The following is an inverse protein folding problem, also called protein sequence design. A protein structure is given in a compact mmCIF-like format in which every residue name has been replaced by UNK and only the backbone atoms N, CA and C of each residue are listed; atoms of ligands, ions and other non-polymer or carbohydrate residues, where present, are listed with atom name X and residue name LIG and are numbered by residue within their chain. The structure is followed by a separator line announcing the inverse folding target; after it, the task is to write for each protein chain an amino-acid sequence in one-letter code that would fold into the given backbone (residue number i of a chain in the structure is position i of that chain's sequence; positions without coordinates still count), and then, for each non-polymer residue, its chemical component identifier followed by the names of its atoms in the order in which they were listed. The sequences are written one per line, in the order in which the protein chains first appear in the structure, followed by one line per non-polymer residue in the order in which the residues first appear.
data_IF_714116760228
#
_entry.id   IF_714116760228
#
_cell.length_a   1.000
_cell.length_b   1.000
_cell.length_c   1.000
_cell.angle_alpha   90.00
_cell.angle_beta   90.00
_cell.angle_gamma   90.00
#
_symmetry.space_group_name_H-M   'P 1'
#
loop_
_entity.id
_entity.type
_entity.pdbx_description
1 polymer ?
#
# COMPACT_ATOMS: atom_id res chain seq x y z
N UNK A 1 -6.36 0.40 33.05
CA UNK A 1 -7.23 -0.98 32.59
C UNK A 1 -8.33 -0.46 32.06
N UNK A 2 -8.46 -0.34 30.51
CA UNK A 2 -9.58 -0.08 30.49
C UNK A 2 -10.15 -1.10 29.07
N UNK A 3 -8.78 -1.90 28.32
CA UNK A 3 -9.05 -2.33 27.13
C UNK A 3 -10.19 -3.72 27.24
N UNK A 4 -10.49 -4.05 28.51
CA UNK A 4 -11.11 -5.53 28.54
C UNK A 4 -12.98 -4.73 28.74
N UNK A 5 -13.34 -3.37 29.26
CA UNK A 5 -14.13 -3.21 28.89
C UNK A 5 -14.67 -1.97 27.72
N UNK A 6 -14.04 -1.76 26.96
CA UNK A 6 -14.21 -1.26 25.71
C UNK A 6 -14.93 -2.31 24.41
N UNK A 7 -15.64 -2.79 23.86
CA UNK A 7 -15.77 -2.98 22.40
C UNK A 7 -15.53 -2.11 21.14
N UNK A 8 -15.08 -2.23 20.23
CA UNK A 8 -14.17 -3.81 19.90
C UNK A 8 -12.33 -3.89 19.45
N UNK A 9 -11.88 -4.25 20.06
CA UNK A 9 -10.71 -5.33 20.00
C UNK A 9 -11.10 -6.57 20.71
N UNK A 10 -12.28 -6.93 21.22
CA UNK A 10 -12.14 -8.56 21.19
C UNK A 10 -13.31 -9.54 20.58
N UNK A 11 -12.85 -10.00 20.09
CA UNK A 11 -13.55 -11.37 19.23
C UNK A 11 -14.39 -11.90 20.08
N UNK A 12 -15.69 -11.46 20.18
CA UNK A 12 -16.90 -11.74 20.51
C UNK A 12 -16.83 -13.23 19.32
N UNK A 13 -17.41 -14.44 20.16
CA UNK A 13 -17.09 -15.84 19.04
C UNK A 13 -18.63 -15.89 19.33
N UNK A 14 -18.92 -15.55 18.10
CA UNK A 14 -20.56 -15.61 18.21
C UNK A 14 -20.57 -17.42 17.96
N UNK A 15 -21.18 -17.84 18.94
CA UNK A 15 -21.50 -19.10 19.19
C UNK A 15 -22.62 -19.51 17.57
N UNK A 16 -22.43 -20.01 16.49
CA UNK A 16 -23.19 -20.28 15.82
C UNK A 16 -24.74 -20.81 15.58
N UNK A 17 -24.85 -21.54 17.16
CA UNK A 17 -25.99 -22.28 17.87
C UNK A 17 -27.53 -21.46 18.38
N UNK A 18 -27.03 -20.10 18.42
CA UNK A 18 -28.10 -19.51 18.72
C UNK A 18 -28.75 -17.87 18.04
N UNK A 19 -29.25 -17.95 17.63
CA UNK A 19 -29.27 -16.89 15.96
C UNK A 19 -30.72 -16.48 17.23
N UNK A 20 -31.33 -16.39 18.36
CA UNK A 20 -31.88 -14.89 18.72
C UNK A 20 -31.34 -14.70 20.14
N UNK A 21 -31.05 -13.36 20.26
CA UNK A 21 -31.01 -13.11 21.73
C UNK A 21 -30.53 -10.98 21.55
N UNK A 22 -30.97 -9.82 21.45
CA UNK A 22 -31.07 -8.38 21.41
C UNK A 22 -29.37 -8.51 22.12
N UNK A 23 -28.61 -7.30 20.98
CA UNK A 23 -27.72 -6.56 21.12
C UNK A 23 -27.66 -5.49 22.44
N UNK A 24 -28.64 -5.42 23.19
CA UNK A 24 -28.59 -4.31 24.01
C UNK A 24 -29.21 -5.19 25.82
N UNK A 25 -28.62 -6.05 26.00
CA UNK A 25 -28.28 -6.61 27.61
C UNK A 25 -27.21 -6.49 27.91
N UNK A 26 -26.43 -6.16 28.26
CA UNK A 26 -25.19 -6.86 29.00
C UNK A 26 -25.51 -8.04 30.10
N UNK A 27 -25.38 -9.13 29.84
CA UNK A 27 -25.54 -10.39 30.55
C UNK A 27 -24.48 -10.35 31.63
N UNK A 28 -24.09 -9.59 32.35
CA UNK A 28 -23.74 -10.10 33.22
C UNK A 28 -24.20 -11.76 34.37
N UNK A 29 -23.64 -12.54 33.32
CA UNK A 29 -23.81 -13.43 33.70
C UNK A 29 -23.07 -14.26 35.05
N UNK A 30 -23.71 -13.83 36.38
CA UNK A 30 -23.91 -14.07 37.75
C UNK A 30 -23.44 -15.47 37.54
N UNK A 31 -22.05 -15.71 38.05
CA UNK A 31 -21.47 -16.78 38.37
C UNK A 31 -22.38 -17.95 39.53
N UNK A 32 -22.66 -19.14 39.09
CA UNK A 32 -23.28 -19.75 39.97
C UNK A 32 -22.48 -19.98 41.00
N UNK A 33 -23.23 -20.32 42.22
CA UNK A 33 -22.47 -20.96 43.11
C UNK A 33 -21.88 -22.43 43.52
N UNK A 34 -21.64 -22.98 42.15
CA UNK A 34 -20.60 -23.99 42.03
C UNK A 34 -19.70 -24.00 41.94
N UNK A 35 -19.04 -22.50 42.20
CA UNK A 35 -17.42 -22.01 41.99
C UNK A 35 -17.08 -22.36 43.66
N UNK A 36 -17.82 -22.72 44.57
CA UNK A 36 -17.70 -22.90 46.49
C UNK A 36 -17.44 -24.51 46.32
N UNK A 37 -18.23 -25.43 45.47
CA UNK A 37 -18.20 -26.84 45.58
C UNK A 37 -16.69 -27.26 45.47
N UNK A 38 -16.30 -28.57 45.44
CA UNK A 38 -14.92 -29.54 45.39
C UNK A 38 -15.16 -29.75 43.73
N UNK A 39 -13.58 -28.71 43.27
CA UNK A 39 -12.87 -29.68 42.84
C UNK A 39 -12.56 -30.64 41.87
N UNK A 40 -13.56 -31.41 41.48
CA UNK A 40 -13.35 -32.61 40.09
C UNK A 40 -13.24 -31.68 38.76
N UNK A 41 -12.44 -31.89 38.21
CA UNK A 41 -12.07 -31.26 36.60
C UNK A 41 -13.21 -31.28 35.88
N UNK A 42 -14.32 -32.15 36.05
CA UNK A 42 -15.29 -32.69 34.77
C UNK A 42 -16.38 -31.59 35.34
N UNK A 43 -16.43 -31.03 36.56
CA UNK A 43 -17.54 -30.25 36.83
C UNK A 43 -16.88 -28.65 36.55
N UNK A 44 -15.56 -28.11 36.48
CA UNK A 44 -15.19 -27.04 35.92
C UNK A 44 -15.38 -27.12 34.07
N UNK A 45 -14.54 -28.44 33.69
CA UNK A 45 -15.16 -28.39 32.57
C UNK A 45 -16.97 -28.19 31.79
N UNK A 46 -17.45 -28.30 32.67
CA UNK A 46 -18.84 -27.97 32.63
C UNK A 46 -19.24 -27.12 33.10
N UNK A 47 -19.22 -26.29 33.82
CA UNK A 47 -19.52 -24.62 33.92
C UNK A 47 -18.53 -23.74 33.36
N UNK A 48 -17.29 -24.24 32.17
CA UNK A 48 -16.89 -23.86 31.34
C UNK A 48 -17.36 -23.56 29.84
N UNK A 49 -18.38 -24.91 30.05
CA UNK A 49 -19.14 -25.28 28.63
C UNK A 49 -20.37 -24.39 29.02
N UNK A 50 -21.15 -24.07 30.28
CA UNK A 50 -22.08 -23.63 30.59
C UNK A 50 -21.61 -21.84 29.91
N UNK A 51 -20.67 -21.47 30.46
CA UNK A 51 -20.10 -20.24 30.32
C UNK A 51 -19.82 -20.16 28.88
N UNK A 52 -19.61 -20.71 27.82
CA UNK A 52 -19.28 -21.21 26.25
C UNK A 52 -17.69 -20.12 26.76
N UNK A 53 -16.94 -20.77 27.78
CA UNK A 53 -15.46 -20.35 27.51
C UNK A 53 -14.81 -22.03 27.45
N UNK A 54 -15.45 -22.69 27.14
CA UNK A 54 -14.47 -24.21 27.03
C UNK A 54 -13.90 -23.91 25.57
N UNK A 55 -14.31 -23.40 24.65
CA UNK A 55 -13.70 -23.60 23.14
C UNK A 55 -12.47 -22.65 23.33
N UNK A 56 -12.21 -22.08 24.10
CA UNK A 56 -10.62 -20.99 23.98
C UNK A 56 -9.64 -22.33 25.05
N UNK A 57 -10.41 -22.96 26.17
CA UNK A 57 -9.88 -23.79 26.72
C UNK A 57 -9.12 -24.95 25.73
N UNK A 58 -10.14 -25.86 25.48
CA UNK A 58 -10.02 -27.22 24.00
C UNK A 58 -9.13 -26.14 22.81
N UNK A 59 -9.35 -24.93 22.67
CA UNK A 59 -7.66 -25.34 21.59
C UNK A 59 -7.05 -24.93 22.39
N UNK A 60 -6.60 -24.56 23.33
CA UNK A 60 -5.63 -24.34 24.47
C UNK A 60 -4.42 -25.79 24.29
N UNK A 61 -5.79 -26.66 24.68
CA UNK A 61 -5.44 -27.96 25.03
C UNK A 61 -4.89 -28.68 23.65
N UNK A 62 -5.75 -28.60 23.08
CA UNK A 62 -5.33 -29.31 21.40
C UNK A 62 -3.85 -28.19 20.25
N UNK A 63 -3.49 -27.13 21.19
CA UNK A 63 -2.52 -26.14 21.09
C UNK A 63 -0.97 -26.95 21.46
N UNK A 64 -0.93 -28.05 22.39
CA UNK A 64 0.09 -28.15 23.19
C UNK A 64 1.01 -28.92 22.44
N UNK A 65 2.29 -28.33 21.51
CA UNK A 65 3.57 -28.89 21.06
C UNK A 65 4.28 -28.38 21.38
N UNK A 66 5.52 -29.84 20.48
CA UNK A 66 7.02 -29.93 21.00
C UNK A 66 6.94 -28.51 20.30
N UNK A 67 8.29 -27.45 21.54
CA UNK A 67 8.67 -26.23 21.08
C UNK A 67 10.14 -27.07 19.98
N UNK A 68 10.01 -26.26 18.67
CA UNK A 68 11.26 -26.77 18.30
C UNK A 68 12.53 -25.19 18.23
N UNK A 69 13.84 -26.54 18.02
CA UNK A 69 14.86 -25.69 18.17
C UNK A 69 15.87 -25.98 19.68
N UNK A 70 16.60 -25.56 20.16
CA UNK A 70 16.95 -25.92 21.39
C UNK A 70 16.76 -25.14 22.39
N UNK A 71 15.64 -24.49 22.65
CA UNK A 71 14.76 -24.50 23.71
C UNK A 71 13.69 -26.06 24.35
N UNK A 72 14.02 -27.18 23.63
CA UNK A 72 13.70 -28.71 23.52
C UNK A 72 14.43 -28.79 24.75
N UNK A 73 15.71 -28.65 25.01
CA UNK A 73 16.40 -29.41 25.50
C UNK A 73 16.79 -28.26 27.14
N UNK A 74 16.12 -27.36 26.84
CA UNK A 74 16.69 -26.44 28.28
C UNK A 74 15.17 -26.58 28.80
N UNK A 75 14.24 -27.36 29.58
CA UNK A 75 13.39 -27.25 29.93
C UNK A 75 12.13 -26.70 29.76
N UNK A 76 12.14 -25.92 27.99
CA UNK A 76 10.83 -25.82 27.42
C UNK A 76 10.25 -26.78 26.29
N UNK A 77 10.43 -27.71 26.67
CA UNK A 77 9.58 -29.29 25.52
C UNK A 77 8.61 -28.62 25.19
N UNK A 78 7.89 -27.98 25.81
CA UNK A 78 6.39 -27.80 25.25
C UNK A 78 5.85 -26.15 25.09
N UNK A 79 5.23 -26.54 23.98
CA UNK A 79 4.61 -24.88 23.89
C UNK A 79 2.89 -25.18 23.96
N UNK A 80 2.34 -24.31 24.58
CA UNK A 80 1.10 -23.94 24.41
C UNK A 80 -0.11 -22.50 24.82
N UNK A 81 -1.08 -22.46 23.60
CA UNK A 81 -2.09 -21.05 23.71
C UNK A 81 -2.73 -20.79 24.91
N UNK A 82 -2.43 -19.59 25.18
CA UNK A 82 -3.28 -18.95 26.04
C UNK A 82 -5.30 -19.16 26.83
N UNK A 83 -5.21 -19.69 27.49
CA UNK A 83 -6.95 -19.61 27.31
C UNK A 83 -7.26 -18.81 28.18
N UNK A 84 -8.51 -19.04 28.60
CA UNK A 84 -9.01 -17.85 29.68
C UNK A 84 -8.48 -17.63 30.66
N UNK A 85 -8.64 -16.35 31.85
CA UNK A 85 -7.97 -15.74 32.90
C UNK A 85 -9.01 -15.49 33.81
N UNK A 86 -9.25 -16.28 34.95
CA UNK A 86 -10.06 -16.38 35.99
C UNK A 86 -9.42 -15.55 36.85
N UNK A 87 -10.24 -14.39 37.49
CA UNK A 87 -9.81 -13.36 38.38
C UNK A 87 -10.68 -13.58 39.56
N UNK A 88 -10.08 -13.90 40.80
CA UNK A 88 -10.34 -13.54 41.89
C UNK A 88 -10.49 -13.01 43.26
N UNK A 89 -11.09 -12.62 43.92
CA UNK A 89 -10.87 -11.51 45.27
C UNK A 89 -10.74 -12.67 46.20
N UNK A 90 -11.70 -12.77 47.58
CA UNK A 90 -11.19 -13.35 48.72
C UNK A 90 -11.29 -14.94 48.66
N UNK A 91 -12.26 -15.47 47.91
CA UNK A 91 -12.36 -17.06 48.02
C UNK A 91 -11.66 -17.78 47.41
N UNK A 92 -10.12 -17.49 47.22
CA UNK A 92 -9.38 -17.96 46.23
C UNK A 92 -8.96 -19.41 45.80
N UNK A 93 -8.85 -19.73 47.71
CA UNK A 93 -7.81 -20.71 47.64
C UNK A 93 -8.32 -22.09 47.01
N UNK A 94 -9.67 -22.23 47.31
CA UNK A 94 -10.47 -23.69 46.24
C UNK A 94 -10.89 -23.44 44.68
N UNK A 95 -10.81 -22.47 44.30
CA UNK A 95 -10.66 -21.86 42.94
C UNK A 95 -9.45 -22.16 42.31
N UNK A 96 -8.64 -21.73 42.69
CA UNK A 96 -7.15 -22.26 42.40
C UNK A 96 -6.27 -23.31 41.82
N UNK A 97 -6.89 -24.35 43.35
CA UNK A 97 -6.60 -25.57 42.92
C UNK A 97 -7.49 -26.15 41.72
N UNK A 98 -8.83 -26.08 41.26
CA UNK A 98 -9.41 -26.54 40.41
C UNK A 98 -9.54 -26.40 39.24
N UNK A 99 -8.83 -24.48 39.12
CA UNK A 99 -8.36 -24.29 37.60
C UNK A 99 -7.09 -24.41 37.26
N UNK A 100 -5.91 -24.39 38.04
CA UNK A 100 -4.61 -24.55 37.89
C UNK A 100 -4.16 -25.29 36.34
N UNK A 101 -4.98 -26.71 36.39
CA UNK A 101 -4.85 -28.19 36.06
C UNK A 101 -5.26 -27.63 34.75
N UNK A 102 -6.05 -27.20 34.30
CA UNK A 102 -6.86 -26.93 32.93
C UNK A 102 -5.92 -26.80 32.05
N UNK A 103 -5.60 -27.26 30.80
CA UNK A 103 -4.84 -26.51 29.71
C UNK A 103 -5.04 -25.20 29.40
N UNK A 104 -3.90 -23.80 28.83
CA UNK A 104 -4.20 -23.01 29.18
C UNK A 104 -4.69 -22.03 29.72
N UNK A 105 -5.61 -22.01 30.74
CA UNK A 105 -6.80 -21.78 31.70
C UNK A 105 -5.30 -20.58 32.51
N UNK A 106 -5.67 -19.75 33.18
CA UNK A 106 -4.64 -18.68 34.08
C UNK A 106 -5.91 -18.36 35.24
N UNK A 107 -4.93 -18.43 36.29
CA UNK A 107 -6.31 -18.07 37.98
C UNK A 107 -4.83 -17.07 37.83
N UNK A 108 -5.39 -15.14 38.71
CA UNK A 108 -4.94 -14.57 38.77
C UNK A 108 -5.97 -13.84 40.40
N UNK A 109 -5.30 -13.02 41.58
CA UNK A 109 -6.23 -12.36 42.29
C UNK A 109 -6.29 -11.02 42.14
N UNK A 110 -7.39 -10.39 42.01
CA UNK A 110 -7.58 -9.12 41.69
C UNK A 110 -6.35 -7.81 42.37
N UNK A 111 -6.04 -7.86 43.49
CA UNK A 111 -5.56 -7.36 44.16
C UNK A 111 -3.57 -7.52 44.03
N UNK A 112 -3.59 -8.36 43.24
CA UNK A 112 -2.64 -8.77 42.45
C UNK A 112 -2.46 -9.03 40.87
N UNK A 113 -2.98 -8.73 40.10
CA UNK A 113 -3.20 -8.23 38.69
C UNK A 113 -2.32 -8.30 38.05
N UNK A 114 -1.50 -8.95 37.57
CA UNK A 114 -0.45 -8.51 36.30
C UNK A 114 -0.64 -8.25 34.99
N UNK A 115 -0.39 -7.48 34.36
CA UNK A 115 0.03 -6.89 33.21
C UNK A 115 0.13 -8.30 32.04
N UNK A 116 1.05 -8.96 32.40
CA UNK A 116 2.05 -9.99 31.82
C UNK A 116 0.69 -11.39 31.97
N UNK A 117 0.18 -11.15 32.48
CA UNK A 117 -0.99 -12.29 32.51
C UNK A 117 -2.64 -11.75 31.97
N UNK A 118 -2.95 -10.56 32.15
CA UNK A 118 -4.02 -9.81 30.97
C UNK A 118 -3.28 -9.69 29.65
N UNK A 119 -2.14 -9.54 29.38
CA UNK A 119 -1.59 -9.14 28.08
C UNK A 119 -0.52 -9.83 27.58
N UNK A 120 -0.71 -11.13 27.31
CA UNK A 120 0.67 -12.19 27.21
C UNK A 120 0.83 -11.69 25.54
N UNK A 121 2.79 -11.39 25.72
CA UNK A 121 3.15 -11.02 24.74
C UNK A 121 2.63 -9.39 24.20
N UNK A 122 2.73 -8.31 24.99
CA UNK A 122 1.72 -7.26 24.80
C UNK A 122 0.64 -7.15 24.16
N UNK A 123 -0.16 -8.09 23.59
CA UNK A 123 -1.16 -7.93 22.62
C UNK A 123 -2.67 -7.56 24.03
N UNK A 124 -3.19 -6.86 23.88
CA UNK A 124 -4.63 -6.41 24.50
C UNK A 124 -5.71 -7.15 24.06
N UNK A 125 -7.22 -7.47 25.28
CA UNK A 125 -8.17 -8.32 25.15
C UNK A 125 -7.59 -9.26 25.26
N UNK A 126 -7.34 -10.19 26.21
CA UNK A 126 -7.28 -11.61 26.57
C UNK A 126 -9.32 -11.58 27.21
N UNK A 127 -9.55 -12.94 27.33
CA UNK A 127 -10.62 -13.33 27.88
C UNK A 127 -10.49 -13.29 28.98
N UNK A 128 -11.36 -13.11 29.95
CA UNK A 128 -11.09 -12.62 31.46
C UNK A 128 -12.59 -13.01 32.02
N UNK A 129 -12.59 -14.13 33.06
CA UNK A 129 -13.96 -14.03 33.80
C UNK A 129 -13.74 -13.63 35.14
N UNK A 130 -14.49 -12.74 35.44
CA UNK A 130 -14.70 -12.11 36.98
C UNK A 130 -15.46 -12.72 37.87
N UNK A 131 -15.19 -13.13 39.28
CA UNK A 131 -16.06 -13.51 40.37
C UNK A 131 -16.68 -12.35 40.29
N UNK A 132 -17.81 -11.95 41.29
CA UNK A 132 -18.70 -10.92 41.74
C UNK A 132 -17.55 -10.35 42.73
N UNK A 133 -17.79 -10.44 43.54
CA UNK A 133 -16.38 -10.16 44.60
C UNK A 133 -14.62 -9.60 44.28
N UNK A 134 -14.58 -10.21 42.65
CA UNK A 134 -13.26 -9.91 42.12
C UNK A 134 -13.73 -8.56 41.70
N UNK A 135 -14.90 -8.35 41.19
CA UNK A 135 -15.34 -7.04 40.11
C UNK A 135 -15.87 -5.88 40.77
N UNK A 136 -16.33 -6.11 42.15
CA UNK A 136 -16.57 -5.19 43.30
C UNK A 136 -15.65 -4.68 43.46
N UNK A 137 -14.39 -5.11 43.30
CA UNK A 137 -13.15 -4.69 44.28
C UNK A 137 -13.01 -3.84 44.01
N UNK A 138 -12.49 -3.91 42.09
CA UNK A 138 -11.75 -3.19 41.55
C UNK A 138 -12.30 -1.63 41.78
N UNK A 139 -13.24 -0.98 42.23
CA UNK A 139 -13.73 0.12 41.97
C UNK A 139 -12.45 0.59 43.71
N UNK A 140 -12.70 -0.09 44.49
CA UNK A 140 -11.78 0.10 45.97
C UNK A 140 -10.12 0.26 45.46
N UNK A 141 -9.81 -0.53 44.74
CA UNK A 141 -8.49 -0.68 43.98
C UNK A 141 -8.12 0.53 42.90
N UNK A 142 -8.82 0.90 42.16
CA UNK A 142 -8.59 1.48 41.10
C UNK A 142 -9.41 3.14 40.88
N UNK A 143 -10.42 2.86 42.25
CA UNK A 143 -10.96 4.59 42.31
C UNK A 143 -12.21 4.18 40.87
N UNK A 144 -12.82 5.60 41.00
CA UNK A 144 -13.90 6.15 39.89
C UNK A 144 -13.45 7.18 38.79
N UNK A 145 -13.71 7.63 37.95
CA UNK A 145 -13.60 8.87 37.56
C UNK A 145 -13.82 10.10 38.36
N UNK A 146 -14.90 9.74 39.32
CA UNK A 146 -15.50 10.76 40.29
C UNK A 146 -14.74 10.64 42.13
N UNK A 147 -14.13 8.93 42.45
CA UNK A 147 -13.97 9.04 43.35
C UNK A 147 -12.55 8.51 42.96
N UNK A 148 -11.50 8.73 43.96
CA UNK A 148 -10.29 8.77 44.64
C UNK A 148 -9.94 7.22 44.71
N UNK A 149 -8.79 6.67 44.49
CA UNK A 149 -8.46 4.99 44.69
C UNK A 149 -8.38 4.87 45.98
N UNK A 150 -8.85 3.65 46.94
CA UNK A 150 -8.86 3.45 48.56
C UNK A 150 -7.25 3.11 48.44
N UNK A 151 -7.20 2.08 47.76
CA UNK A 151 -5.97 0.75 48.15
C UNK A 151 -4.58 1.70 47.54
N UNK A 152 -4.64 2.49 46.26
CA UNK A 152 -3.55 3.06 45.51
C UNK A 152 -3.30 4.05 46.23
N UNK A 153 -2.28 4.82 46.90
CA UNK A 153 -2.01 5.82 47.03
C UNK A 153 -1.50 6.84 46.06
N UNK A 154 -2.66 7.32 45.84
CA UNK A 154 -2.28 8.90 44.74
C UNK A 154 -2.29 8.33 43.65
N UNK A 155 -3.38 7.49 42.91
CA UNK A 155 -3.66 6.82 42.35
C UNK A 155 -4.92 7.57 41.73
N UNK A 156 -5.45 8.34 40.58
CA UNK A 156 -6.52 8.18 39.53
C UNK A 156 -6.14 7.94 38.06
N UNK A 157 -7.48 7.51 37.86
CA UNK A 157 -7.33 6.74 36.44
C UNK A 157 -6.93 7.48 35.20
N UNK A 158 -6.20 7.29 34.70
CA UNK A 158 -5.77 8.31 33.13
C UNK A 158 -6.87 8.97 32.85
N UNK A 159 -7.02 10.12 32.53
CA UNK A 159 -7.83 11.08 31.60
C UNK A 159 -7.53 10.75 30.46
N UNK A 160 -8.43 10.25 29.36
CA UNK A 160 -8.29 10.04 27.40
C UNK A 160 -8.18 11.65 27.18
N UNK A 161 -7.42 11.90 26.16
CA UNK A 161 -7.50 13.18 25.67
C UNK A 161 -8.74 13.56 25.03
N UNK A 162 -9.40 12.25 24.69
CA UNK A 162 -10.75 13.09 24.12
C UNK A 162 -11.74 12.65 25.14
N UNK A 163 -12.54 13.13 25.19
CA UNK A 163 -13.89 13.27 25.78
C UNK A 163 -14.67 11.49 24.78
N UNK A 164 -15.16 11.83 23.80
CA UNK A 164 -15.49 10.68 22.62
C UNK A 164 -14.45 10.43 21.65
N UNK A 165 -13.75 9.10 21.30
CA UNK A 165 -13.54 8.87 20.51
C UNK A 165 -13.88 8.71 19.00
N UNK A 166 -15.08 8.98 18.60
CA UNK A 166 -15.83 8.68 17.46
C UNK A 166 -15.97 9.68 16.80
N UNK A 167 -14.54 10.11 16.18
CA UNK A 167 -14.23 10.97 14.59
C UNK A 167 -15.54 10.91 13.89
N UNK A 168 -15.89 9.63 13.21
CA UNK A 168 -16.65 9.68 12.09
C UNK A 168 -17.71 10.58 12.87
N UNK A 169 -18.38 10.71 13.90
CA UNK A 169 -19.75 11.19 14.24
C UNK A 169 -19.10 12.46 14.50
N UNK A 170 -18.12 13.06 15.00
CA UNK A 170 -17.71 14.65 15.35
C UNK A 170 -17.42 15.01 13.61
N UNK A 171 -16.80 14.25 12.92
CA UNK A 171 -16.44 14.94 11.59
C UNK A 171 -18.05 15.18 10.81
N UNK A 172 -18.68 14.20 11.01
CA UNK A 172 -20.32 14.04 9.98
C UNK A 172 -21.16 14.97 11.31
N UNK A 173 -20.96 15.75 12.28
CA UNK A 173 -21.70 16.44 12.58
C UNK A 173 -22.31 17.99 11.82
N UNK A 174 -23.06 18.78 12.16
CA UNK A 174 -23.25 19.78 11.24
C UNK A 174 -22.54 21.12 11.44
N UNK A 175 -22.45 21.12 12.77
CA UNK A 175 -21.71 22.37 13.58
C UNK A 175 -20.28 22.08 12.26
N UNK A 176 -19.59 20.75 12.42
CA UNK A 176 -18.17 21.00 12.00
C UNK A 176 -18.57 20.79 9.96
N UNK A 177 -19.27 20.38 9.41
CA UNK A 177 -19.95 19.98 7.81
C UNK A 177 -20.60 21.42 7.14
N UNK A 178 -20.90 22.54 8.19
CA UNK A 178 -21.31 23.67 7.63
C UNK A 178 -20.34 24.80 7.38
N UNK A 179 -18.94 24.51 8.09
CA UNK A 179 -18.04 24.98 7.75
C UNK A 179 -16.58 24.54 7.02
N UNK A 180 -16.27 23.16 6.64
CA UNK A 180 -15.88 22.71 6.10
C UNK A 180 -16.18 22.84 4.87
N UNK A 181 -15.01 23.13 3.88
CA UNK A 181 -15.11 23.31 2.00
C UNK A 181 -15.74 22.30 1.61
N UNK A 182 -16.06 22.16 0.48
CA UNK A 182 -16.44 21.16 -0.45
C UNK A 182 -15.07 20.49 -0.60
N UNK A 183 -14.95 19.14 -1.02
CA UNK A 183 -13.78 18.08 -1.17
C UNK A 183 -13.54 18.91 -3.10
N UNK A 184 -11.98 18.94 -2.89
CA UNK A 184 -11.59 19.21 -4.36
C UNK A 184 -11.20 17.78 -4.80
N UNK A 185 -12.09 17.14 -5.72
CA UNK A 185 -12.03 16.32 -6.84
C UNK A 185 -11.00 16.15 -7.84
N UNK A 186 -10.44 17.18 -8.53
CA UNK A 186 -9.72 17.39 -9.40
C UNK A 186 -8.21 16.97 -8.87
N UNK A 187 -7.72 15.57 -9.20
CA UNK A 187 -6.28 14.88 -8.95
C UNK A 187 -5.55 14.99 -10.57
N UNK A 188 -5.09 16.71 -10.81
CA UNK A 188 -4.48 16.60 -12.10
C UNK A 188 -3.03 15.65 -11.56
N UNK A 189 -3.06 14.20 -12.68
CA UNK A 189 -1.92 13.80 -12.88
C UNK A 189 -0.95 13.86 -13.90
N UNK A 190 -0.07 14.21 -14.06
CA UNK A 190 1.40 14.76 -14.85
C UNK A 190 1.21 13.74 -15.87
N UNK A 191 0.88 14.05 -16.90
CA UNK A 191 0.72 12.94 -18.22
C UNK A 191 2.04 12.74 -18.70
N UNK A 192 2.37 11.60 -19.31
CA UNK A 192 3.63 11.49 -20.18
C UNK A 192 3.81 12.66 -20.98
N UNK A 193 4.95 13.59 -20.98
CA UNK A 193 5.09 14.41 -22.01
C UNK A 193 5.48 14.22 -23.22
N UNK A 194 4.95 13.76 -24.68
CA UNK A 194 4.93 13.13 -25.58
C UNK A 194 5.84 14.44 -26.35
N UNK A 195 6.53 14.04 -27.35
CA UNK A 195 7.58 15.14 -28.04
C UNK A 195 6.70 15.19 -29.36
N UNK A 196 6.47 17.20 -29.29
CA UNK A 196 5.47 17.12 -30.32
C UNK A 196 6.02 16.84 -31.81
N UNK A 197 7.34 17.12 -32.16
CA UNK A 197 8.15 16.77 -33.47
C UNK A 197 8.31 15.61 -33.78
N UNK A 198 7.67 14.42 -33.19
CA UNK A 198 7.51 13.23 -33.29
C UNK A 198 5.66 12.75 -33.44
N UNK A 199 4.96 13.65 -32.69
CA UNK A 199 3.62 13.10 -32.52
C UNK A 199 2.72 14.28 -33.02
N UNK A 200 1.81 14.24 -34.06
CA UNK A 200 1.42 15.18 -34.88
C UNK A 200 0.48 15.65 -34.04
N UNK A 201 -0.59 15.07 -33.48
CA UNK A 201 -1.53 15.55 -32.49
C UNK A 201 -1.03 16.29 -31.55
N UNK A 202 -0.11 16.16 -30.63
CA UNK A 202 0.69 17.23 -30.12
C UNK A 202 1.58 17.99 -30.84
N UNK A 203 1.70 18.15 -31.39
CA UNK A 203 2.35 19.41 -32.42
C UNK A 203 1.22 20.15 -33.06
N UNK A 204 -0.26 19.78 -33.16
CA UNK A 204 -1.08 20.36 -33.83
C UNK A 204 -2.03 21.16 -32.42
N UNK A 205 -1.83 20.67 -31.20
CA UNK A 205 -2.45 21.40 -30.10
C UNK A 205 -1.21 22.51 -29.68
N UNK A 206 0.03 22.46 -30.32
CA UNK A 206 1.13 23.67 -29.87
C UNK A 206 0.51 24.41 -30.86
N UNK A 207 0.49 23.82 -32.29
CA UNK A 207 0.80 25.10 -33.01
C UNK A 207 -0.54 24.50 -34.18
N UNK A 208 -1.61 24.77 -34.38
CA UNK A 208 -2.43 24.40 -35.86
C UNK A 208 -1.69 24.51 -36.78
N UNK A 209 -1.12 25.42 -37.12
CA UNK A 209 -0.77 26.08 -38.69
C UNK A 209 0.79 24.82 -39.08
N UNK A 210 0.79 24.34 -38.15
CA UNK A 210 1.73 23.20 -38.69
C UNK A 210 0.77 21.98 -39.67
N UNK A 211 -0.45 21.71 -39.78
CA UNK A 211 -0.96 20.98 -40.40
C UNK A 211 -0.88 21.86 -42.29
N UNK A 212 -1.22 23.43 -42.41
CA UNK A 212 -1.19 23.94 -43.52
C UNK A 212 0.21 23.93 -43.65
N UNK A 213 1.31 24.29 -42.83
CA UNK A 213 2.57 24.24 -43.59
C UNK A 213 3.04 22.83 -44.14
N UNK A 214 2.86 21.76 -43.45
CA UNK A 214 2.84 20.25 -43.85
C UNK A 214 2.18 19.89 -45.04
N UNK A 215 0.84 20.61 -45.07
CA UNK A 215 0.44 20.59 -46.64
C UNK A 215 1.19 20.95 -47.58
N UNK A 216 1.52 22.44 -47.86
CA UNK A 216 1.96 23.42 -48.81
C UNK A 216 3.22 22.53 -48.54
N UNK A 217 3.99 22.12 -48.38
CA UNK A 217 5.64 21.03 -48.39
C UNK A 217 5.21 19.98 -49.16
N UNK A 218 3.93 19.11 -48.96
CA UNK A 218 4.01 18.34 -50.01
C UNK A 218 3.19 18.54 -50.82
N UNK A 219 3.00 19.77 -51.01
CA UNK A 219 2.15 19.85 -52.63
C UNK A 219 3.52 20.45 -53.40
N UNK A 220 4.38 21.23 -52.66
CA UNK A 220 5.77 21.92 -53.33
C UNK A 220 6.68 20.73 -53.52
N UNK A 221 6.55 19.93 -52.96
CA UNK A 221 7.71 18.53 -53.27
C UNK A 221 6.86 17.86 -54.63
N UNK A 222 5.58 17.83 -54.57
CA UNK A 222 5.32 16.55 -55.40
C UNK A 222 5.34 17.19 -56.73
N UNK A 223 5.12 18.57 -56.90
CA UNK A 223 5.73 20.01 -57.47
C UNK A 223 7.33 20.04 -58.26
N UNK A 224 7.93 19.44 -57.34
CA UNK A 224 9.22 20.17 -57.56
C UNK A 224 10.00 18.41 -58.04
N UNK A 225 9.10 17.11 -57.63
CA UNK A 225 9.58 15.76 -58.63
C UNK A 225 9.06 15.70 -59.59
N UNK A 226 8.04 16.21 -60.35
CA UNK A 226 7.00 16.57 -61.53
C UNK A 226 7.93 17.16 -62.59
N UNK A 227 8.62 18.56 -61.66
CA UNK A 227 9.46 19.60 -62.84
C UNK A 227 10.94 18.89 -62.88
N UNK A 228 11.42 18.05 -61.56
CA UNK A 228 12.69 17.33 -62.15
C UNK A 228 12.69 16.40 -63.24
N UNK A 229 11.42 15.55 -63.49
CA UNK A 229 11.05 14.71 -64.23
C UNK A 229 11.42 15.19 -65.26
N UNK A 230 10.78 16.22 -65.99
CA UNK A 230 10.43 17.30 -67.39
C UNK A 230 11.60 17.32 -67.18
N UNK A 231 12.64 18.44 -66.39
CA UNK A 231 13.95 18.88 -66.61
C UNK A 231 14.82 17.56 -67.46
N UNK A 232 14.93 16.50 -66.38
CA UNK A 232 15.30 15.25 -67.25
C UNK A 232 14.90 14.43 -68.70
N UNK A 233 13.62 14.48 -68.24
CA UNK A 233 12.88 13.72 -69.69
C UNK A 233 13.39 15.00 -70.99
N UNK A 234 13.87 16.54 -71.13
CA UNK A 234 14.33 17.54 -72.02
C UNK A 234 15.69 17.05 -71.83
N UNK A 235 16.53 16.75 -70.97
CA UNK A 235 17.96 16.55 -70.94
C UNK A 235 18.17 15.17 -72.21
N UNK A 236 17.48 14.16 -71.59
CA UNK A 236 16.95 12.77 -72.69
C UNK A 236 16.79 13.03 -73.47
N UNK A 237 15.92 13.44 -74.14
CA UNK A 237 16.32 14.27 -75.87
C UNK A 237 17.48 13.95 -76.17
N UNK A 238 17.63 12.77 -77.48
CA UNK A 238 18.96 12.21 -78.14
C UNK A 238 19.77 13.54 -78.87
N UNK A 239 20.75 14.29 -78.52
CA UNK A 239 21.54 15.23 -79.13
C UNK A 239 21.26 14.37 -80.42
N UNK A 240 21.20 15.53 -81.65
CA UNK A 240 21.15 15.39 -82.81
C UNK A 240 22.38 14.38 -83.17
N UNK A 241 23.16 13.73 -84.22
CA UNK A 241 24.40 13.00 -84.48
C UNK A 241 25.26 14.16 -84.84
N UNK A 242 24.78 15.52 -85.47
CA UNK A 242 26.04 16.39 -85.63
C UNK A 242 26.37 17.23 -84.35
N UNK A 243 25.33 17.89 -83.47
CA UNK A 243 26.14 18.43 -82.39
C UNK A 243 26.65 17.01 -81.46
N UNK A 244 26.60 16.09 -81.03
CA UNK A 244 27.04 14.85 -80.42
C UNK A 244 28.44 14.64 -81.09
N UNK A 245 28.67 15.25 -82.33
CA UNK A 245 30.22 15.19 -83.24
C UNK A 245 30.91 16.55 -83.09
N UNK A 246 30.03 17.17 -83.10
CA UNK A 246 30.71 18.84 -82.77
C UNK A 246 31.01 18.77 -81.33
N UNK A 247 30.57 18.54 -80.57
CA UNK A 247 30.76 18.12 -78.99
C UNK A 247 32.03 17.42 -78.80
N UNK A 248 32.44 16.19 -79.53
CA UNK A 248 33.50 15.45 -79.43
C UNK A 248 34.55 15.85 -80.29
N UNK A 249 33.96 16.73 -81.32
CA UNK A 249 35.33 17.00 -82.22
C UNK A 249 35.91 18.55 -81.27
N UNK A 250 35.24 19.27 -80.58
CA UNK A 250 35.78 20.14 -79.71
C UNK A 250 36.49 19.65 -78.36
N UNK A 251 35.95 18.43 -78.27
CA UNK A 251 36.71 17.83 -77.00
C UNK A 251 38.16 17.39 -77.69
N UNK A 252 37.99 16.59 -78.35
CA UNK A 252 39.31 15.98 -79.25
C UNK A 252 39.95 17.20 -79.77
N UNK A 253 39.69 18.64 -80.07
CA UNK A 253 40.66 19.54 -80.26
C UNK A 253 41.28 19.61 -79.16
N UNK A 254 40.61 19.77 -77.92
CA UNK A 254 41.14 20.28 -76.84
C UNK A 254 42.34 19.65 -76.21
N UNK A 255 41.73 17.76 -76.38
CA UNK A 255 42.88 17.08 -75.83
C UNK A 255 43.91 16.96 -76.71
N UNK A 256 44.01 17.53 -78.09
CA UNK A 256 45.52 17.01 -79.25
C UNK A 256 46.46 18.81 -78.24
N UNK A 257 45.17 19.51 -77.59
CA UNK A 257 46.47 20.60 -77.84
C UNK A 257 47.16 20.38 -76.25
N UNK A 258 47.07 19.60 -76.07
CA UNK A 258 47.59 18.74 -74.34
C UNK A 258 48.46 17.42 -74.71
N UNK A 259 48.43 17.10 -76.11
CA UNK A 259 49.56 15.75 -76.03
C UNK A 259 51.04 16.06 -76.99
N UNK A 260 51.29 17.29 -77.40
CA UNK A 260 52.28 17.31 -77.91
C UNK A 260 52.93 19.02 -77.19
N UNK A 261 53.84 18.19 -76.49
CA UNK A 261 54.37 19.34 -75.70
C UNK A 261 56.53 19.36 -76.80
N UNK A 262 55.98 18.98 -78.43
CA UNK A 262 57.89 19.49 -78.94
C UNK A 262 57.10 20.16 -80.05
N UNK A 263 58.06 21.41 -80.03
CA UNK A 263 58.36 22.14 -81.41
C UNK A 263 57.56 22.71 -82.29
N UNK A 264 56.38 22.35 -82.22
CA UNK A 264 55.38 22.51 -83.86
C UNK A 264 54.14 23.26 -82.51
N UNK A 265 54.17 23.64 -81.89
CA UNK A 265 52.81 24.37 -81.63
C UNK A 265 53.53 25.65 -81.27
N UNK A 266 54.03 26.52 -81.55
CA UNK A 266 54.96 27.91 -80.92
C UNK A 266 53.98 29.00 -81.97
N UNK A 267 52.75 28.46 -82.65
CA UNK A 267 52.23 29.56 -83.57
C UNK A 267 50.79 29.72 -83.19
N UNK A 268 50.29 29.05 -82.15
CA UNK A 268 48.53 29.34 -81.78
C UNK A 268 48.93 30.04 -80.49
N UNK A 269 50.52 29.54 -79.97
CA UNK A 269 50.50 30.10 -78.53
C UNK A 269 51.05 31.51 -78.96
N UNK A 270 51.86 31.68 -80.23
CA UNK A 270 52.30 33.14 -80.26
C UNK A 270 51.28 34.13 -80.59
N UNK A 271 50.22 33.88 -81.21
CA UNK A 271 48.69 34.05 -81.77
C UNK A 271 48.13 34.86 -80.34
N UNK A 272 47.87 34.10 -79.92
CA UNK A 272 47.28 34.04 -78.29
C UNK A 272 48.10 35.36 -77.11
N UNK A 273 49.24 35.02 -77.56
CA UNK A 273 50.44 36.13 -77.05
C UNK A 273 49.94 37.28 -77.23
N UNK A 274 50.71 37.33 -78.50
CA UNK A 274 50.51 39.02 -79.23
C UNK A 274 49.42 39.78 -79.24
N UNK A 275 47.94 39.32 -78.63
CA UNK A 275 46.73 39.47 -78.85
C UNK A 275 46.28 39.94 -77.08
N UNK A 276 47.02 39.51 -76.39
CA UNK A 276 46.61 39.66 -75.35
C UNK A 276 47.95 40.89 -74.60
N UNK A 277 48.98 41.23 -75.39
CA UNK A 277 49.49 42.51 -74.47
C UNK A 277 49.70 44.11 -76.23
N UNK A 278 48.29 44.25 -75.80
CA UNK A 278 48.12 45.86 -76.34
C UNK A 278 46.91 46.41 -75.19
#
# INVERSE_FOLDING_TARGET
MAAAAARPLVTVQSLPSLNDMATDSATTVALPDVMKASIRPDIVNFLLKEIGAYSDAEKAKDSHAIRPGKGKMRNRRYISRKGPLIVYGTEGAKLVKAFRNIPGVEVANVDRLNLLKLAPGGHLGRFVIWTKSAFEKLDSIYGSFEKISENKKGYVLPRAKMVNADLARIINSDEVQSVVKPIKNEVKRAPLKKNPLKNLNVMLKLNPYAKTARRMSLLAEAQRVKAKKEKLDKKRKAVTKEEAAAIKSAGKAWYHTMISDSDYTEFENFTKWLNVTQ
#
